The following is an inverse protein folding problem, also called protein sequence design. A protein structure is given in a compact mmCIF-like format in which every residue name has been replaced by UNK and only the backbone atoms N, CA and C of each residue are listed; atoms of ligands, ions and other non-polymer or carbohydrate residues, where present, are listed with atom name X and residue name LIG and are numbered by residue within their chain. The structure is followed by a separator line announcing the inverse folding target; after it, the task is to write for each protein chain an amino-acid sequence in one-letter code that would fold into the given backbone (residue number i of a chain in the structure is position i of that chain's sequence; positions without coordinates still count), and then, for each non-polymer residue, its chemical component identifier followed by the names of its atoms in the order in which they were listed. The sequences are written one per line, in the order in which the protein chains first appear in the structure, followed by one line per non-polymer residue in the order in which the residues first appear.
data_IF_763756447698
#
_entry.id   IF_763756447698
#
_cell.length_a   1.000
_cell.length_b   1.000
_cell.length_c   1.000
_cell.angle_alpha   90.00
_cell.angle_beta   90.00
_cell.angle_gamma   90.00
#
_symmetry.space_group_name_H-M   'P 1'
#
loop_
_entity.id
_entity.type
_entity.pdbx_description
1 polymer ?
#
# COMPACT_ATOMS: atom_id res chain seq x y z
N UNK A 1 -6.07 16.08 12.19
CA UNK A 1 -7.69 15.07 12.29
C UNK A 1 -6.87 13.44 12.45
N UNK A 2 -7.50 13.10 13.39
CA UNK A 2 -6.58 11.33 13.13
C UNK A 2 -7.25 10.44 11.87
N UNK A 3 -7.03 9.72 11.59
CA UNK A 3 -7.16 9.05 10.16
C UNK A 3 -8.53 8.02 10.39
N UNK A 4 -8.69 7.13 11.70
CA UNK A 4 -9.62 6.71 12.40
C UNK A 4 -10.83 7.26 12.51
N UNK A 5 -10.91 8.98 13.05
CA UNK A 5 -12.13 9.97 12.98
C UNK A 5 -12.44 10.36 11.48
N UNK A 6 -11.82 10.13 10.71
CA UNK A 6 -11.89 10.34 9.25
C UNK A 6 -12.98 9.92 8.73
N UNK A 7 -12.46 8.62 9.37
CA UNK A 7 -13.24 7.06 8.46
C UNK A 7 -14.62 6.81 9.23
N UNK A 8 -14.62 6.69 10.65
CA UNK A 8 -15.87 6.38 11.73
C UNK A 8 -17.03 8.08 11.33
N UNK A 9 -16.45 9.44 11.30
CA UNK A 9 -17.59 10.18 10.98
C UNK A 9 -17.93 10.82 9.53
N UNK A 10 -17.08 9.87 8.51
CA UNK A 10 -17.35 10.82 7.50
C UNK A 10 -17.13 9.71 6.28
N UNK A 11 -17.10 8.51 6.48
CA UNK A 11 -16.74 7.33 5.74
C UNK A 11 -15.84 7.59 4.61
N UNK A 12 -14.88 8.46 5.20
CA UNK A 12 -13.81 8.69 4.37
C UNK A 12 -12.51 7.90 4.24
N UNK A 13 -11.70 7.10 3.22
CA UNK A 13 -10.77 6.56 3.17
C UNK A 13 -9.72 7.40 3.49
N UNK A 14 -8.50 7.08 4.32
CA UNK A 14 -7.51 7.72 4.42
C UNK A 14 -6.71 7.03 2.98
N UNK A 15 -5.51 8.23 2.89
CA UNK A 15 -4.19 7.90 1.77
C UNK A 15 -2.67 7.50 2.29
N UNK A 16 -2.74 6.40 2.52
CA UNK A 16 -1.08 6.67 2.98
C UNK A 16 0.18 6.93 2.62
N UNK A 17 0.58 8.04 3.17
CA UNK A 17 2.00 8.94 2.86
C UNK A 17 3.03 8.33 3.17
N UNK A 18 3.80 7.83 2.53
CA UNK A 18 5.02 7.46 2.86
C UNK A 18 6.13 8.21 2.23
N UNK A 19 7.09 8.48 3.22
CA UNK A 19 8.12 9.04 3.44
C UNK A 19 10.00 8.85 2.35
N UNK A 20 10.33 9.24 2.28
CA UNK A 20 11.51 8.30 1.46
C UNK A 20 12.45 7.63 2.96
N UNK A 21 12.61 8.04 3.97
CA UNK A 21 12.80 7.42 5.29
C UNK A 21 11.85 6.08 5.65
N UNK A 22 10.81 6.07 5.72
CA UNK A 22 9.74 5.45 5.49
C UNK A 22 9.89 4.36 4.39
N UNK A 23 9.99 4.84 3.27
CA UNK A 23 10.25 3.57 1.82
C UNK A 23 12.35 2.96 2.29
N UNK A 24 12.86 3.14 3.02
CA UNK A 24 14.03 2.68 2.97
C UNK A 24 14.11 1.81 4.33
N UNK A 25 13.44 2.31 5.32
CA UNK A 25 12.98 1.28 6.21
C UNK A 25 12.24 -0.18 5.90
N UNK A 26 11.52 0.35 4.97
CA UNK A 26 10.48 -0.63 4.63
C UNK A 26 10.89 -1.91 3.66
N UNK A 27 12.76 -0.92 2.60
CA UNK A 27 13.22 -1.73 1.48
C UNK A 27 14.32 -2.66 2.74
N UNK A 28 14.77 -1.99 3.64
CA UNK A 28 15.67 -2.97 4.48
C UNK A 28 14.52 -4.18 5.69
N UNK A 29 13.74 -3.56 6.09
CA UNK A 29 13.15 -4.71 6.82
C UNK A 29 12.58 -6.20 5.92
N UNK A 30 11.87 -5.60 4.89
CA UNK A 30 11.31 -6.89 3.95
C UNK A 30 12.42 -7.31 2.54
N UNK A 31 13.16 -6.94 2.67
CA UNK A 31 14.67 -7.42 1.88
C UNK A 31 16.02 -7.37 2.22
N UNK A 32 16.48 -7.07 3.20
CA UNK A 32 17.67 -7.03 4.06
C UNK A 32 18.97 -7.53 2.87
N UNK A 33 18.56 -8.69 2.33
CA UNK A 33 19.86 -9.13 1.52
C UNK A 33 19.73 -8.92 0.13
N UNK A 34 18.64 -7.71 0.04
CA UNK A 34 18.84 -7.55 -1.52
C UNK A 34 18.56 -5.92 -1.60
N UNK A 35 18.77 -5.02 -0.67
CA UNK A 35 18.60 -3.87 -0.27
C UNK A 35 18.93 -2.91 -1.80
N UNK A 36 20.07 -2.85 -2.60
CA UNK A 36 20.24 -2.08 -3.43
C UNK A 36 19.76 -2.60 -4.87
N UNK A 37 19.33 -3.83 -4.82
CA UNK A 37 18.66 -4.41 -5.79
C UNK A 37 17.59 -4.00 -5.92
N UNK A 38 16.59 -3.91 -4.58
CA UNK A 38 15.31 -3.67 -4.83
C UNK A 38 14.97 -2.32 -5.49
N UNK A 39 16.07 -1.00 -4.28
CA UNK A 39 15.58 -0.07 -5.17
C UNK A 39 16.03 0.60 -6.26
N UNK A 40 16.92 -0.18 -7.02
CA UNK A 40 16.89 -0.31 -8.17
C UNK A 40 15.54 -0.88 -9.44
N UNK A 41 15.08 -2.00 -8.22
CA UNK A 41 13.90 -1.96 -9.08
C UNK A 41 12.55 -1.13 -9.09
N UNK A 42 12.52 -0.82 -7.60
CA UNK A 42 11.48 0.58 -7.42
C UNK A 42 11.69 1.52 -8.64
N UNK A 43 13.14 1.64 -8.92
CA UNK A 43 13.37 2.89 -9.53
C UNK A 43 12.50 3.14 -10.75
N UNK A 44 12.22 1.64 -11.09
CA UNK A 44 11.09 1.76 -12.54
C UNK A 44 9.66 1.82 -12.38
N UNK A 45 9.21 2.17 -11.30
CA UNK A 45 8.10 2.71 -11.18
C UNK A 45 7.86 4.02 -11.68
N UNK A 46 6.96 4.04 -12.54
CA UNK A 46 6.38 5.43 -13.28
C UNK A 46 5.09 6.03 -12.17
N UNK A 47 5.16 7.56 -11.91
CA UNK A 47 4.70 8.23 -10.82
C UNK A 47 4.85 9.72 -11.55
N UNK A 48 3.96 10.23 -11.52
CA UNK A 48 4.05 11.84 -11.90
C UNK A 48 4.59 12.61 -10.17
N UNK A 49 4.80 11.84 -8.91
CA UNK A 49 5.47 12.51 -8.33
C UNK A 49 6.34 11.34 -7.05
N UNK A 50 7.09 11.77 -6.17
CA UNK A 50 7.83 11.37 -6.05
C UNK A 50 6.72 10.55 -4.61
N UNK A 51 5.84 11.11 -3.90
CA UNK A 51 5.19 10.56 -2.96
C UNK A 51 4.28 9.61 -3.81
N UNK A 52 3.60 10.11 -5.07
CA UNK A 52 3.11 8.60 -5.72
C UNK A 52 4.20 7.52 -5.61
N UNK A 53 5.31 7.44 -6.58
CA UNK A 53 6.16 6.60 -6.23
C UNK A 53 6.40 5.86 -5.00
N UNK A 54 6.30 6.63 -3.75
CA UNK A 54 6.96 6.14 -2.98
C UNK A 54 5.94 4.91 -2.40
N UNK A 55 4.62 5.51 -2.33
CA UNK A 55 3.31 5.25 -1.78
C UNK A 55 2.78 3.66 -3.04
N UNK A 56 3.18 3.81 -4.00
CA UNK A 56 3.35 2.80 -5.01
C UNK A 56 4.14 1.26 -4.72
N UNK A 57 5.50 2.10 -4.65
CA UNK A 57 6.75 1.21 -3.98
C UNK A 57 6.45 0.23 -2.61
N UNK A 58 5.73 0.84 -2.13
CA UNK A 58 5.85 0.32 -0.47
C UNK A 58 4.30 -0.59 -0.22
N UNK A 59 3.51 -0.12 -1.66
CA UNK A 59 2.20 -1.49 -1.72
C UNK A 59 2.51 -2.51 -2.94
N UNK A 60 3.79 -2.28 -3.71
CA UNK A 60 4.95 -3.62 -3.89
C UNK A 60 5.22 -4.37 -3.36
N UNK A 61 6.11 -3.78 -2.40
CA UNK A 61 6.81 -4.67 -0.89
C UNK A 61 5.92 -5.10 -0.29
N UNK A 62 4.90 -4.37 0.08
CA UNK A 62 3.63 -5.27 0.60
C UNK A 62 3.15 -6.38 0.28
N UNK A 63 3.06 -6.07 -1.03
CA UNK A 63 2.39 -7.69 -1.53
C UNK A 63 3.40 -8.60 -2.10
N UNK A 64 4.76 -8.35 -2.34
CA UNK A 64 5.83 -9.34 -2.87
C UNK A 64 6.31 -9.86 -1.45
N UNK A 65 5.95 -9.89 -0.15
CA UNK A 65 5.49 -10.17 1.38
C UNK A 65 7.04 -11.13 0.87
N UNK A 66 8.00 -10.07 0.86
CA UNK A 66 9.53 -10.40 1.01
C UNK A 66 9.84 -12.09 0.02
N UNK A 67 9.04 -12.06 -1.17
CA UNK A 67 9.47 -12.85 -2.19
C UNK A 67 9.70 -11.98 -3.31
N UNK A 68 11.68 -12.14 -3.67
CA UNK A 68 11.72 -11.25 -4.68
C UNK A 68 11.75 -11.83 -6.12
N UNK A 69 11.56 -12.68 -6.05
CA UNK A 69 10.83 -13.24 -7.46
C UNK A 69 9.09 -12.30 -7.98
N UNK A 70 8.57 -11.74 -7.16
CA UNK A 70 7.45 -11.13 -7.12
C UNK A 70 7.35 -10.02 -7.82
N UNK A 71 8.38 -9.04 -7.40
CA UNK A 71 8.72 -7.53 -7.60
C UNK A 71 8.90 -7.43 -8.63
N UNK A 72 9.68 -8.04 -9.97
CA UNK A 72 8.91 -7.37 -11.08
C UNK A 72 7.76 -7.58 -11.89
N UNK A 73 7.20 -8.50 -11.48
CA UNK A 73 5.71 -8.66 -12.08
C UNK A 73 4.83 -7.53 -11.23
N UNK A 74 5.13 -7.49 -10.41
CA UNK A 74 4.40 -6.64 -9.40
C UNK A 74 4.58 -4.85 -10.23
N UNK A 75 6.27 -4.68 -10.24
CA UNK A 75 6.36 -3.38 -10.59
C UNK A 75 5.85 -2.97 -12.17
N UNK A 76 5.61 -4.29 -12.78
CA UNK A 76 4.81 -4.37 -13.90
C UNK A 76 3.48 -3.57 -13.96
N UNK A 77 2.75 -4.57 -13.34
CA UNK A 77 1.27 -3.96 -12.88
C UNK A 77 1.20 -2.63 -12.18
N UNK A 78 2.24 -2.64 -11.52
CA UNK A 78 2.07 -1.44 -11.25
C UNK A 78 1.90 -0.02 -12.53
N UNK A 79 2.98 -0.65 -13.44
CA UNK A 79 3.22 0.81 -14.08
C UNK A 79 2.01 0.60 -15.39
N UNK A 80 1.24 -0.83 -15.27
CA UNK A 80 0.03 -0.57 -16.28
C UNK A 80 -1.26 -0.12 -15.25
N UNK A 81 -1.66 -0.38 -14.58
CA UNK A 81 -2.41 0.23 -13.47
C UNK A 81 -2.05 0.12 -12.01
N UNK A 82 -1.37 1.08 -11.34
CA UNK A 82 -0.91 1.14 -10.03
C UNK A 82 -2.39 0.98 -8.94
N UNK A 83 -3.44 1.72 -9.50
CA UNK A 83 -4.19 1.26 -8.79
C UNK A 83 -4.79 -0.20 -8.00
N UNK A 84 -4.57 -1.25 -9.02
CA UNK A 84 -4.70 -2.78 -8.17
C UNK A 84 -3.89 -2.86 -7.62
N UNK A 85 -2.64 -2.62 -7.76
CA UNK A 85 -1.53 -2.35 -6.68
C UNK A 85 -1.85 -2.04 -5.23
N UNK A 86 -2.36 -0.79 -5.27
CA UNK A 86 -2.62 -0.11 -4.16
C UNK A 86 -3.55 -0.15 -3.68
N UNK A 87 -4.89 -0.62 -4.32
CA UNK A 87 -6.40 -1.40 -3.54
C UNK A 87 -5.46 -2.68 -3.01
N UNK A 88 -5.05 -3.55 -3.45
CA UNK A 88 -4.47 -5.05 -3.24
C UNK A 88 -4.01 -4.64 -1.51
N UNK A 89 -2.89 -3.88 -1.73
CA UNK A 89 -1.67 -3.56 -0.58
C UNK A 89 -2.97 -2.76 0.53
N UNK A 90 -3.21 -1.44 0.37
CA UNK A 90 -4.29 -0.85 1.10
C UNK A 90 -5.33 -1.05 1.71
N UNK A 91 -6.19 -1.82 0.81
CA UNK A 91 -7.92 -1.55 0.49
C UNK A 91 -8.22 -3.45 0.65
N UNK A 92 -7.66 -4.01 1.03
CA UNK A 92 -8.22 -5.47 0.51
C UNK A 92 -9.56 -6.36 0.85
N UNK A 93 -9.87 -5.15 2.02
CA UNK A 93 -11.49 -5.75 2.45
C UNK A 93 -12.54 -4.87 1.65
N UNK A 94 -11.99 -3.50 1.47
CA UNK A 94 -13.18 -2.62 1.17
C UNK A 94 -12.97 -3.15 -0.93
N UNK A 95 -12.28 -3.56 -1.43
CA UNK A 95 -12.03 -4.20 -2.82
C UNK A 95 -12.55 -5.55 -2.86
N UNK A 96 -12.71 -6.26 -2.06
CA UNK A 96 -13.20 -7.42 -1.94
C UNK A 96 -14.50 -7.57 -2.74
N UNK A 97 -15.37 -6.50 -2.21
CA UNK A 97 -16.51 -6.45 -2.59
C UNK A 97 -16.74 -5.65 -3.64
N UNK A 98 -17.78 -6.18 -4.69
CA UNK A 98 -18.73 -5.52 -5.44
C UNK A 98 -19.48 -3.87 -5.32
N UNK A 99 -19.59 -3.27 -6.10
CA UNK A 99 -20.70 -1.88 -5.52
C UNK A 99 -21.82 -2.43 -4.81
N UNK A 100 -22.35 -1.69 -4.16
CA UNK A 100 -23.33 -1.58 -3.58
C UNK A 100 -23.48 -3.02 -2.71
N UNK A 101 -22.71 -3.74 -2.26
CA UNK A 101 -22.92 -4.96 -1.76
C UNK A 101 -22.42 -4.98 0.00
N UNK A 102 -22.32 -3.27 -0.04
CA UNK A 102 -22.10 -3.08 1.56
C UNK A 102 -22.88 -2.08 2.22
N UNK A 103 -23.38 -1.95 3.35
CA UNK A 103 -23.75 -1.04 3.67
C UNK A 103 -23.21 0.21 4.59
N UNK A 104 -23.22 1.39 4.55
CA UNK A 104 -22.39 2.28 5.27
C UNK A 104 -21.89 1.87 6.78
N UNK A 105 -22.17 1.07 7.58
CA UNK A 105 -21.29 1.04 8.81
C UNK A 105 -20.41 -0.40 8.14
N UNK A 106 -20.92 -1.28 7.71
CA UNK A 106 -19.96 -2.37 6.78
C UNK A 106 -18.78 -1.95 6.16
N UNK A 107 -19.33 -0.94 5.17
CA UNK A 107 -18.08 -0.23 4.64
C UNK A 107 -17.04 0.05 5.27
N UNK A 108 -17.31 1.13 6.55
CA UNK A 108 -16.77 1.87 7.52
C UNK A 108 -15.73 1.09 8.23
N UNK A 109 -16.14 -0.16 8.74
CA UNK A 109 -15.64 -1.51 9.24
C UNK A 109 -14.37 -1.81 8.48
N UNK A 110 -14.72 -2.04 6.98
CA UNK A 110 -13.97 -2.55 5.97
C UNK A 110 -12.53 -1.65 5.90
N UNK A 111 -13.20 -0.15 6.33
CA UNK A 111 -11.84 0.96 5.91
C UNK A 111 -11.05 0.67 7.27
N UNK A 112 -11.86 0.68 8.57
CA UNK A 112 -11.61 0.75 9.69
C UNK A 112 -9.73 -0.56 9.41
N UNK A 113 -10.53 -1.80 9.01
CA UNK A 113 -9.92 -2.87 9.56
C UNK A 113 -8.56 -2.85 8.68
N UNK A 114 -8.58 -2.65 7.01
CA UNK A 114 -7.64 -2.17 5.72
C UNK A 114 -6.57 -1.13 6.44
N UNK A 115 -7.46 -0.36 7.07
CA UNK A 115 -6.48 0.88 7.38
C UNK A 115 -5.39 0.53 8.60
N UNK A 116 -6.14 -0.25 9.74
CA UNK A 116 -5.25 -0.75 10.85
C UNK A 116 -4.33 -2.03 10.25
N UNK A 117 -4.90 -3.01 9.27
CA UNK A 117 -3.99 -3.67 8.73
C UNK A 117 -2.66 -3.19 7.80
N UNK A 118 -2.70 -2.28 7.26
CA UNK A 118 -1.62 -1.08 6.82
C UNK A 118 -1.12 -0.44 7.45
N UNK A 119 -1.16 0.17 8.40
CA UNK A 119 -0.79 1.36 9.55
C UNK A 119 0.53 0.14 10.20
N UNK A 120 -0.56 -0.57 10.58
CA UNK A 120 0.40 -1.98 11.64
C UNK A 120 1.55 -2.37 10.84
N UNK A 121 1.61 -3.27 9.31
CA UNK A 121 2.33 -3.42 9.11
C UNK A 121 3.41 -2.40 8.63
N UNK A 122 2.94 -1.24 8.34
CA UNK A 122 3.94 0.16 7.85
C UNK A 122 4.87 0.24 9.25
N UNK A 123 4.50 0.66 9.99
CA UNK A 123 5.09 0.37 11.44
C UNK A 123 6.34 -0.68 12.18
N UNK A 124 5.47 -1.76 12.06
CA UNK A 124 6.14 -2.81 12.46
C UNK A 124 7.64 -2.89 12.60
N UNK A 125 8.15 -3.12 13.55
CA UNK A 125 9.75 -3.04 14.01
C UNK A 125 10.00 -4.62 13.76
#
# INVERSE_FOLDING_TARGET
MNEKKLILNFGKQPVAKITDDQLNFLIHREFPNNIELIEKKLDKIKSDSKQGKNRISAAVLKIANKELEKIDFLIKKANEDFRDIVAEAEYPKSSSYGFGKRNENERKDDYLKDWEDYSDWKTKK
#
